data_IF_511162855203
#
_entry.id   IF_511162855203
#
_cell.length_a   1.000
_cell.length_b   1.000
_cell.length_c   1.000
_cell.angle_alpha   90.00
_cell.angle_beta   90.00
_cell.angle_gamma   90.00
#
_symmetry.space_group_name_H-M   'P 1'
#
loop_
_entity.id
_entity.type
_entity.pdbx_description
1 polymer ?
#
# COMPACT_ATOMS: atom_id res chain seq x y z
N UNK A 1 25.80 -8.64 -0.52
CA UNK A 1 24.79 -8.55 -0.52
C UNK A 1 24.84 -8.00 -1.92
N UNK A 2 24.03 -8.46 -2.95
CA UNK A 2 23.87 -7.36 -4.28
C UNK A 2 22.49 -6.65 -4.09
N UNK A 3 22.63 -5.49 -4.48
CA UNK A 3 21.93 -4.44 -4.86
C UNK A 3 20.78 -4.45 -5.35
N UNK A 4 20.70 -5.10 -6.87
CA UNK A 4 20.03 -5.41 -7.20
C UNK A 4 18.94 -6.31 -6.84
N UNK A 5 19.28 -6.94 -5.93
CA UNK A 5 18.31 -8.56 -5.42
C UNK A 5 17.80 -7.83 -4.79
N UNK A 6 18.32 -6.73 -3.31
CA UNK A 6 17.55 -6.14 -2.60
C UNK A 6 16.63 -4.77 -3.25
N UNK A 7 16.94 -4.38 -4.11
CA UNK A 7 15.68 -3.45 -5.27
C UNK A 7 14.95 -4.58 -5.80
N UNK A 8 14.94 -5.25 -5.85
CA UNK A 8 13.63 -6.47 -6.64
C UNK A 8 13.41 -7.06 -5.25
N UNK A 9 13.60 -6.99 -4.43
CA UNK A 9 12.66 -7.79 -3.26
C UNK A 9 12.23 -6.87 -2.68
N UNK A 10 12.53 -5.31 -2.35
CA UNK A 10 11.80 -4.24 -2.21
C UNK A 10 10.57 -3.80 -2.70
N UNK A 11 10.97 -3.83 -4.03
CA UNK A 11 9.33 -3.68 -5.30
C UNK A 11 8.23 -4.78 -4.67
N UNK A 12 8.98 -5.90 -5.10
CA UNK A 12 8.22 -7.31 -4.95
C UNK A 12 7.40 -7.42 -3.24
N UNK A 13 7.60 -6.67 -2.18
CA UNK A 13 7.26 -6.24 -0.76
C UNK A 13 5.99 -5.50 -0.94
N UNK A 14 6.59 -4.21 -1.30
CA UNK A 14 5.65 -3.18 -1.54
C UNK A 14 4.84 -3.55 -2.52
N UNK A 15 4.51 -3.87 -3.15
CA UNK A 15 3.70 -4.56 -4.40
C UNK A 15 2.79 -5.57 -3.52
N UNK A 16 2.79 -6.71 -2.87
CA UNK A 16 2.31 -7.65 -2.29
C UNK A 16 1.39 -6.80 -1.01
N UNK A 17 2.41 -5.78 -0.50
CA UNK A 17 1.29 -4.94 0.90
C UNK A 17 0.54 -4.16 0.15
N UNK A 18 0.91 -3.50 -1.18
CA UNK A 18 -0.07 -2.99 -1.93
C UNK A 18 -1.57 -3.55 -2.44
N UNK A 19 -1.17 -4.56 -3.09
CA UNK A 19 -2.41 -5.67 -3.35
C UNK A 19 -3.02 -5.97 -1.68
N UNK A 20 -2.47 -6.87 -0.98
CA UNK A 20 -2.93 -6.94 0.38
C UNK A 20 -3.99 -5.47 1.72
N UNK A 21 -3.75 -4.17 0.82
CA UNK A 21 -4.83 -3.13 1.11
C UNK A 21 -5.74 -3.22 0.19
N UNK A 22 -5.49 -3.31 -0.88
CA UNK A 22 -6.58 -3.56 -2.22
C UNK A 22 -7.63 -4.70 -1.56
N UNK A 23 -7.12 -5.65 -1.25
CA UNK A 23 -8.54 -6.31 -1.05
C UNK A 23 -8.98 -5.80 0.51
N UNK A 24 -8.05 -5.32 1.70
CA UNK A 24 -8.66 -5.08 2.70
C UNK A 24 -9.65 -3.72 2.48
N UNK A 25 -9.71 -2.71 1.46
CA UNK A 25 -10.48 -1.91 1.14
C UNK A 25 -11.74 -2.44 0.38
N UNK A 26 -11.66 -3.72 -0.22
CA UNK A 26 -12.82 -4.02 -1.14
C UNK A 26 -13.39 -5.12 -0.14
N UNK A 27 -13.01 -5.59 1.15
CA UNK A 27 -13.97 -6.25 1.79
C UNK A 27 -14.41 -5.54 2.85
N UNK A 28 -13.38 -4.10 3.33
CA UNK A 28 -14.90 -3.32 4.25
C UNK A 28 -15.63 -2.33 3.04
N UNK A 29 -15.11 -2.45 1.54
CA UNK A 29 -16.87 -1.81 1.50
C UNK A 29 -17.82 -2.71 1.22
N UNK A 30 -17.55 -4.22 0.86
CA UNK A 30 -18.44 -4.96 0.79
C UNK A 30 -19.17 -5.46 2.19
N UNK A 31 -18.53 -4.67 3.35
CA UNK A 31 -18.72 -4.80 5.27
C UNK A 31 -20.03 -4.15 4.76
N UNK A 32 -19.79 -2.40 4.35
CA UNK A 32 -20.57 -1.43 4.74
C UNK A 32 -21.66 -1.37 3.45
N UNK A 33 -21.20 -2.28 2.24
CA UNK A 33 -22.68 -2.03 1.90
C UNK A 33 -24.05 -3.29 2.74
N UNK A 34 -23.20 -3.60 3.52
CA UNK A 34 -23.87 -4.99 3.96
C UNK A 34 -24.66 -4.21 5.24
N UNK A 35 -23.82 -3.40 5.86
CA UNK A 35 -24.23 -2.83 6.86
C UNK A 35 -23.83 -1.25 6.99
N UNK A 36 -24.43 -0.34 6.96
CA UNK A 36 -23.52 1.05 6.64
C UNK A 36 -23.03 1.61 8.17
N UNK A 37 -23.26 0.79 8.92
CA UNK A 37 -22.82 0.99 10.50
C UNK A 37 -21.13 0.16 10.57
N UNK A 38 -20.80 -0.77 9.39
CA UNK A 38 -19.69 -1.25 9.54
C UNK A 38 -18.91 -0.36 8.04
N UNK A 39 -19.18 0.66 8.15
CA UNK A 39 -18.56 1.45 7.55
C UNK A 39 -17.81 3.06 8.60
N UNK A 40 -18.30 2.73 9.37
CA UNK A 40 -17.91 3.78 10.13
C UNK A 40 -16.66 3.91 10.79
N UNK A 41 -15.96 3.72 10.53
CA UNK A 41 -14.30 3.99 10.90
C UNK A 41 -13.47 5.12 10.41
N UNK A 42 -13.71 6.07 10.71
CA UNK A 42 -12.58 7.05 10.07
C UNK A 42 -10.96 6.92 10.30
N UNK A 43 -10.65 6.25 11.04
CA UNK A 43 -9.03 5.56 10.81
C UNK A 43 -9.16 5.17 9.53
N UNK A 44 -10.05 4.08 8.55
CA UNK A 44 -9.44 3.68 7.44
C UNK A 44 -9.50 4.38 6.10
N UNK A 45 -9.76 5.98 6.10
CA UNK A 45 -9.09 6.47 5.50
C UNK A 45 -7.75 7.01 5.49
N UNK A 46 -7.49 7.09 6.59
CA UNK A 46 -6.17 7.68 7.41
C UNK A 46 -5.22 6.40 7.09
N UNK A 47 -5.84 4.92 7.48
CA UNK A 47 -4.35 3.96 6.83
C UNK A 47 -4.56 4.33 5.23
N UNK A 48 -5.46 4.00 4.95
CA UNK A 48 -5.29 4.28 3.56
C UNK A 48 -4.15 5.92 2.94
N UNK A 49 -4.35 6.68 3.25
CA UNK A 49 -3.66 7.82 2.89
C UNK A 49 -2.14 7.68 3.36
N UNK A 50 -2.04 7.01 4.24
CA UNK A 50 -0.76 6.84 4.90
C UNK A 50 0.18 5.49 4.30
N UNK A 51 -0.62 4.87 3.57
CA UNK A 51 -0.24 3.41 2.76
C UNK A 51 0.15 4.38 1.09
N UNK A 52 -1.12 5.17 0.47
CA UNK A 52 -0.26 6.09 -0.58
C UNK A 52 1.14 6.54 -0.21
N UNK A 53 1.19 7.22 0.51
CA UNK A 53 1.88 8.11 1.32
C UNK A 53 3.33 7.00 1.03
N UNK A 54 3.17 6.26 1.71
CA UNK A 54 4.63 5.11 1.53
C UNK A 54 4.52 4.72 0.15
N UNK A 55 4.04 4.25 -0.60
CA UNK A 55 4.16 3.46 -1.72
C UNK A 55 4.73 4.75 -2.89
N UNK A 56 4.03 6.04 -2.37
CA UNK A 56 5.17 6.88 -3.57
C UNK A 56 6.34 7.15 -2.86
N UNK A 57 6.97 7.44 -1.57
CA UNK A 57 8.12 7.12 -0.92
C UNK A 57 8.81 5.76 -1.50
N UNK A 58 8.91 4.49 -1.70
CA UNK A 58 9.28 3.78 -2.58
C UNK A 58 9.11 4.48 -3.85
N UNK A 59 8.39 4.71 -4.73
CA UNK A 59 8.83 4.53 -6.02
C UNK A 59 9.82 6.04 -6.62
N UNK A 60 9.87 6.68 -5.49
CA UNK A 60 10.96 7.97 -5.73
C UNK A 60 12.09 7.53 -5.09
N UNK A 61 12.21 6.90 -4.15
CA UNK A 61 13.36 5.91 -3.57
C UNK A 61 14.24 5.05 -4.67
N UNK A 62 13.62 4.67 -6.05
CA UNK A 62 13.52 3.83 -6.88
C UNK A 62 14.18 4.74 -8.33
N UNK A 63 13.37 6.00 -8.04
CA UNK A 63 13.78 7.16 -9.31
C UNK A 63 15.22 7.12 -8.88
N UNK A 64 15.56 7.76 -7.47
CA UNK A 64 16.56 8.43 -6.96
C UNK A 64 17.81 7.40 -6.95
N UNK A 65 17.52 6.32 -6.95
CA UNK A 65 18.22 5.08 -6.49
C UNK A 65 18.93 4.56 -8.03
N UNK A 66 18.09 4.77 -9.37
CA UNK A 66 18.81 4.65 -10.60
C UNK A 66 18.93 5.91 -11.38
N UNK A 67 19.33 7.18 -10.24
CA UNK A 67 20.02 8.01 -11.40
C UNK A 67 21.62 8.27 -10.68
N UNK A 68 21.54 7.05 -9.34
CA UNK A 68 23.45 7.18 -8.85
C UNK A 68 23.81 5.68 -9.95
#
# INVERSE_FOLDING_TARGET
MNLKKCITTSIAGTLIEAIGMGLDIMHHVNIGIKSPEGLLTPFHGLIFVGFVINFIGVLLTLVFLRRQ
#
